data_IF_702019668203
#
_entry.id   IF_702019668203
#
_cell.length_a   1.000
_cell.length_b   1.000
_cell.length_c   1.000
_cell.angle_alpha   90.00
_cell.angle_beta   90.00
_cell.angle_gamma   90.00
#
_symmetry.space_group_name_H-M   'P 1'
#
loop_
_entity.id
_entity.type
_entity.pdbx_description
1 polymer ?
#
# COMPACT_ATOMS: atom_id res chain seq x y z
N UNK A 1 -6.55 -6.62 -10.19
CA UNK A 1 -6.61 -5.39 -8.75
C UNK A 1 -5.31 -4.75 -8.54
N UNK A 2 -5.59 -3.44 -8.12
CA UNK A 2 -4.64 -2.54 -8.47
C UNK A 2 -4.26 -2.22 -6.81
N UNK A 3 -3.02 -1.67 -6.46
CA UNK A 3 -2.59 -1.27 -5.18
C UNK A 3 -1.97 0.35 -6.09
N UNK A 4 -2.19 1.39 -5.32
CA UNK A 4 -1.35 2.54 -5.15
C UNK A 4 -0.68 3.26 -4.01
N UNK A 5 0.69 3.13 -3.90
CA UNK A 5 1.37 4.07 -2.92
C UNK A 5 2.06 4.67 -2.82
N UNK A 6 2.03 5.69 -1.82
CA UNK A 6 2.13 6.70 -2.15
C UNK A 6 3.29 7.42 -0.81
N UNK A 7 4.32 7.60 -1.34
CA UNK A 7 4.88 9.15 -0.36
C UNK A 7 4.83 10.84 -0.49
N UNK A 8 4.66 11.00 0.64
CA UNK A 8 4.41 12.50 0.46
C UNK A 8 5.67 13.68 1.12
N UNK A 9 5.76 14.32 -0.11
CA UNK A 9 6.40 15.41 0.52
C UNK A 9 5.99 16.54 0.57
N UNK A 10 6.79 17.99 1.40
CA UNK A 10 6.71 19.38 1.08
C UNK A 10 6.23 20.03 -0.49
N UNK A 11 6.50 19.69 -1.39
CA UNK A 11 6.21 20.29 -2.65
C UNK A 11 7.36 20.92 -2.79
N UNK A 12 8.22 22.02 -1.64
CA UNK A 12 8.79 23.01 -2.28
C UNK A 12 10.26 22.62 -1.73
N UNK A 13 10.97 21.31 -1.24
CA UNK A 13 12.48 20.98 -0.49
C UNK A 13 12.67 20.32 -2.19
N UNK A 14 13.68 19.28 -1.59
CA UNK A 14 14.25 18.63 -2.60
C UNK A 14 14.00 17.13 -2.89
N UNK A 15 13.26 17.17 -1.69
CA UNK A 15 12.47 15.55 -1.95
C UNK A 15 10.92 15.74 -2.99
N UNK A 16 10.20 14.96 -3.24
CA UNK A 16 9.56 14.35 -4.28
C UNK A 16 8.10 13.84 -3.72
N UNK A 17 7.01 14.06 -3.92
CA UNK A 17 6.13 13.06 -3.65
C UNK A 17 6.04 12.45 -5.10
N UNK A 18 5.88 10.72 -4.88
CA UNK A 18 5.35 10.22 -5.08
C UNK A 18 4.33 8.97 -5.17
N UNK A 19 3.44 8.36 -6.19
CA UNK A 19 2.71 7.37 -6.13
C UNK A 19 2.84 6.09 -7.51
N UNK A 20 3.18 5.12 -6.82
CA UNK A 20 3.52 3.69 -7.25
C UNK A 20 2.32 3.15 -7.82
N UNK A 21 2.19 2.84 -9.18
CA UNK A 21 0.74 1.87 -9.33
C UNK A 21 1.41 0.24 -9.31
N UNK A 22 0.87 -0.62 -8.92
CA UNK A 22 1.09 -2.37 -9.20
C UNK A 22 -0.21 -2.74 -9.34
N UNK A 23 0.33 -3.69 -10.25
CA UNK A 23 -1.25 -5.01 -10.62
C UNK A 23 -0.72 -6.07 -9.09
N UNK A 24 -1.59 -6.39 -8.61
CA UNK A 24 -1.42 -7.01 -7.23
C UNK A 24 -1.30 -8.90 -7.54
N UNK A 25 -1.60 -8.97 -8.76
CA UNK A 25 -1.78 -10.83 -8.75
C UNK A 25 -0.31 -11.18 -9.11
N UNK A 26 0.67 -10.21 -10.12
CA UNK A 26 1.25 -10.25 -10.53
C UNK A 26 3.01 -9.22 -9.92
N UNK A 27 2.70 -8.47 -9.11
CA UNK A 27 3.41 -7.85 -8.74
C UNK A 27 4.46 -6.52 -9.44
N UNK A 28 3.52 -6.48 -10.92
CA UNK A 28 4.06 -5.37 -12.17
C UNK A 28 4.13 -4.14 -11.64
N UNK A 29 4.71 -3.25 -11.86
CA UNK A 29 4.75 -1.73 -11.41
C UNK A 29 3.95 -1.92 -13.12
N UNK A 30 3.01 -0.84 -12.95
CA UNK A 30 1.99 -0.20 -14.06
C UNK A 30 2.20 1.01 -14.52
N UNK A 31 2.34 2.00 -13.28
CA UNK A 31 2.15 3.01 -13.62
C UNK A 31 3.61 3.67 -11.97
N UNK A 32 3.68 5.12 -12.19
CA UNK A 32 4.69 6.02 -11.98
C UNK A 32 4.15 7.54 -11.63
N UNK A 33 3.86 8.02 -10.53
CA UNK A 33 4.10 9.92 -10.45
C UNK A 33 5.40 9.92 -9.97
N UNK A 34 5.82 10.90 -10.10
CA UNK A 34 6.70 11.52 -9.28
C UNK A 34 7.09 13.47 -9.59
N UNK A 35 6.66 13.80 -8.50
CA UNK A 35 6.49 15.39 -8.73
C UNK A 35 6.74 16.23 -7.46
N UNK A 36 6.83 17.22 -7.57
CA UNK A 36 7.16 18.74 -6.51
C UNK A 36 5.50 19.24 -6.51
N UNK A 37 4.78 18.50 -5.22
CA UNK A 37 3.43 19.12 -5.28
C UNK A 37 3.02 19.20 -4.16
N UNK A 38 2.24 20.25 -3.88
CA UNK A 38 1.51 20.19 -2.76
C UNK A 38 1.06 19.02 -1.87
N UNK A 39 1.13 18.94 -0.73
CA UNK A 39 0.03 18.06 -0.07
C UNK A 39 -1.17 17.58 -0.22
N UNK A 40 -1.96 19.40 -0.37
CA UNK A 40 -3.17 19.49 -0.49
C UNK A 40 -3.61 19.36 -2.28
N UNK A 41 -2.99 19.38 -2.97
CA UNK A 41 -2.76 19.37 -4.16
C UNK A 41 -2.78 17.72 -5.02
N UNK A 42 -1.89 16.82 -3.61
CA UNK A 42 -1.30 15.67 -3.80
C UNK A 42 -2.44 14.56 -3.89
N UNK A 43 -3.55 14.79 -2.84
CA UNK A 43 -4.87 13.93 -2.94
C UNK A 43 -5.41 14.26 -3.77
N UNK A 44 -6.22 15.24 -4.60
CA UNK A 44 -6.92 14.80 -6.08
C UNK A 44 -6.65 13.99 -7.21
N UNK A 45 -4.94 14.21 -7.10
CA UNK A 45 -4.36 13.68 -7.93
C UNK A 45 -3.85 11.64 -7.52
N UNK A 46 -4.18 11.55 -6.20
CA UNK A 46 -4.20 10.15 -5.70
C UNK A 46 -5.49 9.97 -5.97
N UNK A 47 -6.36 10.09 -5.53
CA UNK A 47 -7.92 10.06 -6.27
C UNK A 47 -8.17 9.57 -7.40
N UNK A 48 -7.84 10.46 -8.34
CA UNK A 48 -7.78 10.61 -9.66
C UNK A 48 -6.72 9.20 -10.48
N UNK A 49 -5.49 9.26 -9.52
CA UNK A 49 -4.88 7.76 -10.17
C UNK A 49 -5.65 6.47 -9.85
N UNK A 50 -6.27 6.57 -8.39
CA UNK A 50 -6.22 5.25 -8.10
C UNK A 50 -7.83 4.96 -8.50
N UNK A 51 -8.70 5.88 -9.13
CA UNK A 51 -10.06 6.00 -9.54
C UNK A 51 -9.78 5.09 -10.94
N UNK A 52 -8.70 5.59 -11.63
CA UNK A 52 -8.39 4.82 -13.32
C UNK A 52 -8.03 3.89 -13.10
N UNK A 53 -7.06 3.46 -11.76
CA UNK A 53 -6.74 1.93 -11.66
C UNK A 53 -7.40 1.13 -10.59
N UNK A 54 -9.17 1.40 -10.93
CA UNK A 54 -10.34 0.16 -10.78
C UNK A 54 -10.56 0.60 -9.28
N UNK A 55 -10.39 1.90 -8.67
CA UNK A 55 -10.48 2.19 -7.75
C UNK A 55 -9.77 1.45 -6.58
N UNK A 56 -8.35 1.11 -7.06
CA UNK A 56 -6.64 0.92 -6.16
C UNK A 56 -7.30 0.85 -4.68
N UNK A 57 -6.77 -0.04 -4.14
CA UNK A 57 -5.86 0.19 -2.75
C UNK A 57 -4.94 1.57 -2.67
N UNK A 58 -5.36 2.35 -1.93
CA UNK A 58 -4.49 3.47 -1.71
C UNK A 58 -3.76 3.44 -0.43
N UNK A 59 -2.59 3.21 -0.22
CA UNK A 59 -1.61 3.23 0.79
C UNK A 59 -0.73 4.54 0.93
N UNK A 60 -0.94 5.19 2.10
CA UNK A 60 -0.42 6.31 1.94
C UNK A 60 0.65 6.32 3.28
N UNK A 61 2.11 6.81 3.20
CA UNK A 61 2.61 6.62 4.55
C UNK A 61 2.07 7.91 5.38
N UNK A 62 1.44 7.39 6.16
CA UNK A 62 1.05 8.20 7.62
C UNK A 62 2.16 9.00 8.46
N UNK A 63 2.85 9.74 8.05
CA UNK A 63 3.72 10.70 8.40
C UNK A 63 3.16 12.01 8.37
N UNK A 64 3.91 12.95 9.16
CA UNK A 64 3.23 14.61 9.44
C UNK A 64 2.53 14.83 8.21
N UNK A 65 2.63 14.80 6.95
CA UNK A 65 2.82 15.02 5.51
C UNK A 65 1.80 14.78 5.52
N UNK A 66 1.19 13.03 5.47
CA UNK A 66 0.68 12.19 4.36
C UNK A 66 -0.65 12.13 5.30
N UNK A 67 -1.15 12.85 6.61
CA UNK A 67 -2.20 12.81 7.45
C UNK A 67 -2.79 13.60 6.60
N UNK A 68 -2.61 15.18 6.22
CA UNK A 68 -2.96 16.34 5.92
C UNK A 68 -3.90 15.39 3.94
N UNK A 69 -2.66 14.70 3.82
CA UNK A 69 -3.25 13.96 2.67
C UNK A 69 -4.11 12.93 2.50
N UNK A 70 -4.46 12.24 3.57
CA UNK A 70 -5.40 11.07 4.22
C UNK A 70 -6.73 12.27 4.37
N UNK A 71 -6.60 13.10 5.35
CA UNK A 71 -7.72 13.94 5.73
C UNK A 71 -8.43 14.14 4.36
N UNK A 72 -7.59 14.52 3.68
CA UNK A 72 -8.64 15.19 1.96
C UNK A 72 -8.45 14.66 1.16
N UNK A 73 -8.27 13.34 1.25
CA UNK A 73 -8.68 11.89 0.50
C UNK A 73 -10.28 11.66 1.14
N UNK A 74 -10.52 11.47 2.29
CA UNK A 74 -11.43 11.35 3.79
C UNK A 74 -12.68 12.22 3.04
N UNK A 75 -12.51 13.61 2.64
CA UNK A 75 -12.83 14.41 2.37
C UNK A 75 -13.70 14.49 1.15
N UNK A 76 -12.68 13.85 0.10
CA UNK A 76 -13.19 13.70 -0.99
C UNK A 76 -13.85 12.16 -1.26
N UNK A 77 -14.39 11.73 -0.33
CA UNK A 77 -15.01 10.34 0.22
C UNK A 77 -14.49 8.96 -0.51
N UNK A 78 -12.96 9.55 -0.92
CA UNK A 78 -12.48 8.05 -1.21
C UNK A 78 -12.17 6.70 -0.22
N UNK A 79 -13.31 5.90 -0.84
CA UNK A 79 -13.14 4.72 0.32
C UNK A 79 -12.32 3.58 0.64
N UNK A 80 -11.22 3.60 -0.57
CA UNK A 80 -10.41 2.37 -0.26
C UNK A 80 -9.17 2.74 -0.38
N UNK A 81 -9.22 3.69 1.46
CA UNK A 81 -7.87 3.66 1.96
C UNK A 81 -7.20 2.30 3.00
N UNK A 82 -6.07 2.05 3.29
CA UNK A 82 -5.48 1.14 3.49
C UNK A 82 -5.03 1.86 5.12
N UNK A 83 -5.22 0.81 6.07
CA UNK A 83 -5.21 1.38 7.59
C UNK A 83 -4.22 0.25 8.45
N UNK A 84 -3.81 1.06 9.08
CA UNK A 84 -2.97 0.12 9.67
C UNK A 84 -3.71 -0.25 11.13
N UNK A 85 -3.53 -1.39 11.74
CA UNK A 85 -3.94 -2.03 13.29
C UNK A 85 -3.08 -1.87 13.79
N UNK A 86 -2.57 -1.40 15.47
CA UNK A 86 -1.19 -1.55 16.32
C UNK A 86 -1.25 -3.17 16.62
N UNK A 87 -2.33 -4.02 16.66
CA UNK A 87 -1.82 -5.07 16.87
C UNK A 87 -1.99 -6.10 15.63
N UNK A 88 -1.89 -5.83 14.40
CA UNK A 88 -1.66 -7.28 13.75
C UNK A 88 -1.34 -6.58 12.18
N UNK A 89 -0.44 -7.04 11.66
CA UNK A 89 0.16 -6.37 10.22
C UNK A 89 -0.80 -6.93 9.05
N UNK A 90 -1.65 -7.61 9.40
CA UNK A 90 -3.26 -7.33 9.01
C UNK A 90 -4.14 -6.52 8.05
N UNK A 91 -4.44 -6.81 6.41
CA UNK A 91 -5.17 -6.06 5.91
C UNK A 91 -6.47 -6.01 6.69
N UNK A 92 -7.53 -4.73 6.82
CA UNK A 92 -8.90 -4.84 7.78
C UNK A 92 -9.38 -3.48 6.92
N UNK A 93 -10.65 -3.70 6.08
CA UNK A 93 -11.66 -2.85 5.48
C UNK A 93 -11.87 -1.67 6.74
N UNK A 94 -11.88 -0.71 5.95
CA UNK A 94 -12.61 0.59 6.78
C UNK A 94 -13.54 0.49 8.17
N UNK A 95 -14.55 0.11 7.71
CA UNK A 95 -15.64 -0.14 8.73
C UNK A 95 -14.83 -1.15 9.88
N UNK A 96 -13.77 -1.94 9.84
CA UNK A 96 -13.40 -2.66 10.58
C UNK A 96 -12.30 -2.01 11.82
N UNK A 97 -11.62 -1.36 10.49
CA UNK A 97 -10.72 -0.51 11.05
C UNK A 97 -10.74 0.18 11.82
N UNK A 98 -12.03 1.06 11.76
CA UNK A 98 -12.63 1.91 12.54
C UNK A 98 -13.21 1.18 13.93
N UNK A 99 -13.61 0.09 13.84
CA UNK A 99 -14.33 -0.37 15.35
C UNK A 99 -13.07 -0.76 16.02
N UNK A 100 -11.88 -1.14 15.36
CA UNK A 100 -10.70 -1.87 16.32
C UNK A 100 -10.13 0.07 16.69
N UNK A 101 -10.02 0.31 16.16
CA UNK A 101 -9.40 1.85 16.05
C UNK A 101 -7.80 2.16 15.40
N UNK A 102 -8.12 1.53 13.99
CA UNK A 102 -7.40 1.27 13.29
C UNK A 102 -7.01 2.85 13.02
N UNK A 103 -5.66 2.87 12.63
CA UNK A 103 -5.02 4.70 12.30
C UNK A 103 -4.75 4.51 10.21
N UNK A 104 -5.87 5.37 9.46
CA UNK A 104 -5.66 5.85 8.26
C UNK A 104 -3.83 5.60 7.49
N UNK A 105 -4.23 5.06 6.42
CA UNK A 105 -2.69 5.03 6.04
C UNK A 105 -1.43 3.86 6.66
N UNK A 106 -0.05 3.89 5.95
CA UNK A 106 0.75 3.01 6.35
C UNK A 106 1.52 3.58 7.69
N UNK A 107 1.70 2.90 8.44
CA UNK A 107 2.57 3.49 9.53
C UNK A 107 4.03 3.04 9.45
N UNK A 108 5.09 3.43 9.14
CA UNK A 108 6.76 3.41 9.39
C UNK A 108 7.29 3.59 10.78
N UNK A 109 7.76 2.83 11.31
CA UNK A 109 8.31 3.12 12.32
C UNK A 109 10.12 2.83 12.38
N UNK A 110 10.77 2.93 12.80
CA UNK A 110 12.38 2.52 13.63
C UNK A 110 12.16 1.02 13.33
N UNK A 111 11.22 0.35 13.86
CA UNK A 111 10.73 -1.14 14.00
C UNK A 111 10.41 -1.82 12.95
N UNK A 112 9.42 -1.12 12.27
CA UNK A 112 8.83 -1.71 10.87
C UNK A 112 9.49 -1.44 9.78
N UNK A 113 10.28 -0.39 9.47
CA UNK A 113 10.93 -0.23 8.56
C UNK A 113 12.05 -1.03 8.00
N UNK A 114 13.21 -1.69 8.43
CA UNK A 114 13.77 -3.26 8.46
C UNK A 114 13.39 -4.30 7.71
N UNK A 115 11.95 -4.36 8.54
CA UNK A 115 11.24 -5.83 7.95
C UNK A 115 10.42 -5.30 6.45
N UNK A 116 10.11 -4.16 6.12
CA UNK A 116 9.59 -3.87 4.82
C UNK A 116 10.64 -3.28 3.89
N UNK A 117 11.55 -3.11 4.50
CA UNK A 117 12.84 -3.24 3.29
C UNK A 117 13.43 -4.71 3.10
N UNK A 118 13.22 -5.43 3.82
CA UNK A 118 13.85 -6.93 4.14
C UNK A 118 12.72 -7.44 3.03
N UNK A 119 11.48 -7.17 2.96
CA UNK A 119 10.43 -8.22 2.24
C UNK A 119 10.43 -7.37 1.02
N UNK A 120 11.15 -6.35 0.75
CA UNK A 120 11.14 -5.83 -0.95
C UNK A 120 12.53 -6.47 -1.26
N UNK A 121 13.57 -6.96 -0.78
CA UNK A 121 14.89 -7.17 -1.13
C UNK A 121 14.03 -8.52 -1.26
N UNK A 122 13.60 -9.34 -0.59
CA UNK A 122 13.15 -10.67 -1.24
C UNK A 122 12.23 -10.69 -2.46
N UNK A 123 11.32 -9.73 -2.46
CA UNK A 123 10.36 -9.74 -3.91
C UNK A 123 11.59 -9.73 -4.89
N UNK A 124 12.75 -8.71 -5.08
CA UNK A 124 13.65 -8.41 -5.69
C UNK A 124 14.35 -9.47 -6.51
N UNK A 125 15.12 -10.30 -5.02
CA UNK A 125 16.02 -11.33 -4.80
C UNK A 125 15.30 -12.54 -5.84
N UNK A 126 13.91 -12.52 -5.62
CA UNK A 126 13.32 -13.82 -5.82
C UNK A 126 12.56 -13.58 -6.87
N UNK A 127 12.68 -12.71 -7.75
CA UNK A 127 12.02 -11.66 -9.15
C UNK A 127 10.56 -12.53 -8.93
N UNK A 128 9.99 -11.85 -7.42
CA UNK A 128 8.87 -11.77 -7.34
C UNK A 128 7.77 -10.53 -7.74
N UNK A 129 8.69 -8.87 -8.02
CA UNK A 129 8.41 -8.16 -8.74
C UNK A 129 9.17 -7.35 -10.07
N UNK A 130 8.19 -7.30 -10.89
CA UNK A 130 8.45 -6.51 -11.98
C UNK A 130 8.36 -4.88 -12.03
N UNK A 131 9.26 -4.36 -12.35
CA UNK A 131 10.01 -3.48 -12.39
C UNK A 131 10.17 -2.09 -13.30
N UNK A 132 9.63 -1.60 -13.92
CA UNK A 132 9.34 -1.04 -15.58
C UNK A 132 9.49 0.67 -15.18
N UNK A 133 10.31 0.90 -13.78
CA UNK A 133 10.80 2.48 -13.78
C UNK A 133 12.35 2.58 -14.09
N UNK A 134 13.16 3.69 -14.85
CA UNK A 134 14.17 3.54 -14.67
C UNK A 134 14.98 4.34 -12.89
N UNK A 135 13.90 5.11 -13.25
CA UNK A 135 13.87 5.68 -11.55
C UNK A 135 14.28 5.06 -10.59
N UNK A 136 12.88 4.31 -10.63
CA UNK A 136 13.24 3.12 -8.97
C UNK A 136 14.03 2.77 -9.08
N UNK A 137 14.82 1.80 -10.17
CA UNK A 137 16.22 1.43 -10.79
C UNK A 137 17.07 1.78 -10.09
N UNK A 138 17.09 3.22 -10.04
CA UNK A 138 18.35 3.86 -9.95
C UNK A 138 18.68 4.51 -8.67
N UNK A 139 17.46 4.60 -7.74
CA UNK A 139 17.28 4.40 -6.73
C UNK A 139 17.85 3.37 -5.56
N UNK A 140 17.05 2.38 -6.09
CA UNK A 140 17.61 0.84 -5.66
C UNK A 140 19.17 0.40 -5.68
N UNK A 141 19.73 1.32 -6.93
CA UNK A 141 21.32 1.04 -6.99
C UNK A 141 22.24 2.13 -5.94
N UNK A 142 21.49 2.68 -5.08
CA UNK A 142 22.12 3.79 -4.18
C UNK A 142 21.19 4.15 -2.70
N UNK A 143 20.53 2.50 -2.64
CA UNK A 143 19.94 2.44 -1.42
C UNK A 143 20.84 1.08 -0.65
N UNK A 144 21.48 2.25 0.62
CA UNK A 144 22.29 0.95 1.72
C UNK A 144 22.21 0.76 2.67
N UNK A 145 22.34 -0.21 3.07
CA UNK A 145 22.59 0.26 5.12
C UNK A 145 23.33 0.31 5.21
N UNK A 146 23.73 1.81 6.29
CA UNK A 146 24.21 2.51 6.87
C UNK A 146 24.05 2.55 8.34
N UNK A 147 24.94 1.95 9.48
CA UNK A 147 24.88 1.69 10.71
C UNK A 147 23.85 1.38 11.07
N UNK A 148 23.52 -0.47 10.43
CA UNK A 148 22.19 -0.28 10.55
C UNK A 148 21.11 -0.01 10.26
N UNK A 149 20.57 0.91 9.25
CA UNK A 149 19.21 1.33 8.95
C UNK A 149 19.77 1.84 7.13
N UNK A 150 18.55 0.87 6.63
CA UNK A 150 18.37 1.28 5.11
C UNK A 150 17.90 2.55 5.14
N UNK A 151 18.31 2.98 3.87
CA UNK A 151 18.68 4.80 3.71
C UNK A 151 19.23 4.76 2.35
N UNK A 152 19.24 5.89 1.65
CA UNK A 152 19.56 6.17 0.22
C UNK A 152 21.31 6.71 0.91
N UNK A 153 22.19 6.52 -0.76
CA UNK A 153 23.43 6.81 -0.20
C UNK A 153 22.83 8.72 -0.02
N UNK A 154 23.85 9.78 0.78
CA UNK A 154 24.40 11.24 0.68
C UNK A 154 23.41 11.83 -0.71
N UNK A 155 22.64 12.34 -0.84
CA UNK A 155 22.55 13.29 -1.69
C UNK A 155 21.64 12.77 -2.95
N UNK A 156 20.95 11.55 -2.51
CA UNK A 156 19.96 10.54 -3.27
C UNK A 156 18.99 10.48 -2.72
N UNK A 157 17.84 9.99 -3.20
CA UNK A 157 16.55 9.61 -2.85
C UNK A 157 15.73 8.11 -2.73
N UNK A 158 15.02 7.73 -1.80
CA UNK A 158 14.77 6.57 -1.39
C UNK A 158 13.22 6.81 -1.48
N UNK A 159 12.43 7.75 -2.38
CA UNK A 159 11.10 7.80 -1.95
C UNK A 159 9.92 6.82 -2.86
N UNK A 160 10.81 6.07 -3.73
CA UNK A 160 10.36 5.21 -5.04
C UNK A 160 10.39 4.22 -4.26
N UNK A 161 11.87 3.73 -3.46
CA UNK A 161 12.30 2.51 -2.89
C UNK A 161 11.34 1.79 -1.61
N UNK A 162 10.93 3.13 -0.78
CA UNK A 162 9.95 3.02 0.60
C UNK A 162 8.70 2.67 -0.31
N UNK A 163 7.80 3.57 -1.29
CA UNK A 163 7.05 3.24 -1.86
C UNK A 163 6.58 1.64 -2.17
N UNK A 164 7.89 1.33 -2.64
CA UNK A 164 7.65 0.27 -3.68
C UNK A 164 7.61 -0.85 -2.39
N UNK A 165 8.53 -1.07 -1.68
CA UNK A 165 8.64 -1.70 0.02
C UNK A 165 7.57 -1.35 1.09
N UNK A 166 6.72 -0.60 0.73
CA UNK A 166 5.37 -0.87 1.38
C UNK A 166 4.13 -1.47 0.55
N UNK A 167 4.61 -1.22 -0.72
CA UNK A 167 3.68 -1.98 -1.50
C UNK A 167 4.29 -3.65 -1.15
N UNK A 168 4.94 -4.14 -1.38
CA UNK A 168 5.33 -5.31 -1.31
C UNK A 168 5.30 -6.28 0.26
N UNK A 169 5.11 -4.92 1.00
CA UNK A 169 4.72 -5.57 2.14
C UNK A 169 2.96 -5.69 2.40
N UNK A 170 2.43 -5.12 1.83
CA UNK A 170 1.18 -4.46 1.73
C UNK A 170 0.08 -5.69 1.26
N UNK A 171 0.81 -5.84 0.20
CA UNK A 171 0.34 -7.21 -0.98
C UNK A 171 0.35 -8.50 -0.21
N UNK A 172 1.17 -8.60 0.64
CA UNK A 172 1.11 -10.40 1.26
C UNK A 172 0.08 -10.08 2.10
N UNK A 173 0.05 -8.70 2.84
CA UNK A 173 -1.45 -8.96 3.86
C UNK A 173 -2.50 -9.09 3.38
N UNK A 174 -2.64 -8.46 2.29
CA UNK A 174 -4.11 -7.88 1.54
C UNK A 174 -4.41 -9.00 0.90
N UNK A 175 -3.73 -10.10 0.31
CA UNK A 175 -4.05 -10.93 -0.57
C UNK A 175 -4.29 -12.35 0.70
N UNK A 176 -3.41 -12.14 2.31
CA UNK A 176 -3.96 -13.47 2.74
C UNK A 176 -5.87 -13.17 3.18
N UNK A 177 -5.64 -12.04 3.51
CA UNK A 177 -7.27 -11.44 3.86
C UNK A 177 -8.14 -11.64 2.92
N UNK A 178 -7.81 -11.36 1.59
CA UNK A 178 -9.13 -11.80 0.79
C UNK A 178 -9.28 -12.95 0.51
N UNK A 179 -8.20 -13.81 0.32
CA UNK A 179 -8.17 -14.98 0.54
C UNK A 179 -9.27 -16.28 1.37
N UNK A 180 -8.53 -15.77 2.60
CA UNK A 180 -9.80 -15.90 3.71
C UNK A 180 -10.77 -15.47 3.75
N UNK A 181 -11.67 -14.45 3.32
CA UNK A 181 -12.47 -13.48 3.45
C UNK A 181 -13.04 -14.53 2.15
N UNK A 182 -13.16 -14.54 1.15
CA UNK A 182 -13.48 -15.92 -0.31
C UNK A 182 -13.71 -16.87 0.37
N UNK A 183 -12.99 -17.67 0.97
CA UNK A 183 -13.24 -19.22 1.74
C UNK A 183 -14.03 -19.14 2.59
N UNK A 184 -14.36 -18.44 3.49
CA UNK A 184 -15.57 -18.07 5.02
C UNK A 184 -16.60 -17.46 4.27
N UNK A 185 -16.76 -16.44 2.60
CA UNK A 185 -17.88 -16.24 2.08
C UNK A 185 -18.49 -17.42 1.45
N UNK A 186 -17.47 -18.41 1.03
CA UNK A 186 -17.72 -19.84 -0.20
C UNK A 186 -18.28 -20.72 1.09
N UNK A 187 -17.82 -21.12 1.99
CA UNK A 187 -18.31 -22.06 3.69
C UNK A 187 -19.23 -21.85 3.65
N UNK A 188 -19.73 -20.54 4.24
CA UNK A 188 -21.14 -19.59 4.41
C UNK A 188 -22.13 -20.10 2.95
N UNK A 189 -22.20 -19.62 2.14
CA UNK A 189 -22.69 -20.24 0.63
C UNK A 189 -22.91 -21.63 0.87
N UNK A 190 -22.22 -22.55 1.05
CA UNK A 190 -22.23 -23.68 0.83
C UNK A 190 -22.89 -24.99 2.32
N UNK A 191 -22.82 -23.90 3.07
CA UNK A 191 -23.73 -24.08 4.26
C UNK A 191 -25.35 -24.06 4.09
N UNK A 192 -25.63 -22.82 3.53
CA UNK A 192 -26.79 -22.43 3.15
C UNK A 192 -27.64 -23.22 2.12
N UNK A 193 -26.71 -23.22 0.81
CA UNK A 193 -26.87 -24.20 -0.11
C UNK A 193 -27.71 -25.98 0.59
N UNK A 194 -26.49 -26.38 1.70
CA UNK A 194 -27.15 -27.90 1.94
C UNK A 194 -28.42 -27.44 3.03
N UNK A 195 -28.54 -26.63 3.93
CA UNK A 195 -29.32 -26.59 4.97
C UNK A 195 -30.96 -26.31 3.75
N UNK A 196 -30.91 -25.92 2.53
CA UNK A 196 -32.31 -25.29 1.64
C UNK A 196 -32.52 -27.20 1.33
N UNK A 197 -31.21 -27.71 1.16
CA UNK A 197 -31.76 -29.28 -0.08
C UNK A 197 -32.05 -30.09 1.16
N UNK A 198 -32.20 -29.90 2.52
CA UNK A 198 -32.80 -31.04 3.79
C UNK A 198 -34.35 -30.44 3.82
N UNK A 199 -34.33 -29.20 4.02
CA UNK A 199 -35.66 -28.80 3.98
C UNK A 199 -36.88 -29.38 3.00
N UNK A 200 -36.29 -29.41 1.64
CA UNK A 200 -37.11 -30.14 0.69
C UNK A 200 -37.32 -31.74 0.71
N UNK A 201 -36.99 -31.88 1.26
CA UNK A 201 -37.22 -33.85 1.49
C UNK A 201 -37.61 -34.48 2.45
N UNK A 202 -38.91 -33.50 3.11
CA UNK A 202 -39.67 -34.09 3.94
C UNK A 202 -41.11 -33.50 3.41
#
# INVERSE_FOLDING_TARGET
NYLVTADVARGDGSDFSVALVFDVDTMTQVAEYRGKITPDMFAPQLYSIATEYNNALLIIENNSLGIGVLSRLQELEYNNIYFSIKSTHEYVDQLTAEAVGGVAGFTMSMKTRPLVIAKFEEFVRNKLININSMRLTNEIKTFVWHNGRPQAMRSYNDDLVIASAISCWVRDTALVVNKKQIQHKKAMLDGIKKTTTTMNTQ
#
